data_IF_239257624905
#
_entry.id   IF_239257624905
#
_cell.length_a   1.000
_cell.length_b   1.000
_cell.length_c   1.000
_cell.angle_alpha   90.00
_cell.angle_beta   90.00
_cell.angle_gamma   90.00
#
_symmetry.space_group_name_H-M   'P 1'
#
loop_
_entity.id
_entity.type
_entity.pdbx_description
1 polymer ?
#
# COMPACT_ATOMS: atom_id res chain seq x y z
N UNK A 1 0.73 -51.62 6.61
CA UNK A 1 0.79 -50.22 7.65
C UNK A 1 0.94 -48.99 6.29
N UNK A 2 -0.12 -48.05 6.99
CA UNK A 2 -0.30 -46.95 6.35
C UNK A 2 1.08 -46.05 6.90
N UNK A 3 1.77 -44.96 6.10
CA UNK A 3 2.65 -44.18 6.29
C UNK A 3 1.68 -42.96 7.30
N UNK A 4 1.74 -42.69 8.87
CA UNK A 4 1.59 -41.71 8.84
C UNK A 4 1.74 -40.72 8.17
N UNK A 5 0.36 -39.69 8.07
CA UNK A 5 0.90 -38.30 7.37
C UNK A 5 1.89 -37.56 8.72
N UNK A 6 3.06 -37.04 8.18
CA UNK A 6 4.03 -35.95 9.05
C UNK A 6 2.87 -35.05 9.80
N UNK A 7 2.98 -35.37 10.69
CA UNK A 7 2.08 -33.73 11.90
C UNK A 7 2.33 -32.35 11.12
N UNK A 8 0.72 -32.36 10.85
CA UNK A 8 1.02 -30.76 10.20
C UNK A 8 1.65 -30.15 11.43
N UNK A 9 2.74 -29.20 10.57
CA UNK A 9 3.03 -27.89 11.43
C UNK A 9 2.25 -27.42 11.84
N UNK A 10 1.89 -26.61 13.03
CA UNK A 10 1.45 -26.01 13.47
C UNK A 10 1.50 -24.45 12.79
N UNK A 11 0.44 -24.40 12.08
CA UNK A 11 0.51 -23.08 10.97
C UNK A 11 0.71 -22.13 11.87
N UNK A 12 1.82 -21.07 12.09
CA UNK A 12 2.68 -20.27 13.02
C UNK A 12 1.34 -18.82 12.98
N UNK A 13 0.47 -18.49 13.66
CA UNK A 13 -0.58 -17.82 13.78
C UNK A 13 -0.07 -17.08 12.95
N UNK A 14 0.00 -16.50 11.39
CA UNK A 14 0.00 -15.05 11.00
C UNK A 14 -0.06 -13.60 11.47
N UNK A 15 -1.74 -14.31 12.13
CA UNK A 15 -2.00 -13.09 12.56
C UNK A 15 -1.45 -11.95 13.11
N UNK A 16 -0.48 -12.44 14.25
CA UNK A 16 0.38 -11.09 14.91
C UNK A 16 1.01 -10.45 14.12
N UNK A 17 1.90 -10.84 12.87
CA UNK A 17 2.59 -10.46 12.32
C UNK A 17 1.66 -9.61 11.60
N UNK A 18 0.25 -9.37 11.13
CA UNK A 18 -0.20 -8.42 10.20
C UNK A 18 -0.61 -7.71 10.90
N UNK A 19 -1.61 -8.26 12.25
CA UNK A 19 -2.58 -7.37 12.92
C UNK A 19 -1.25 -6.17 13.81
N UNK A 20 -0.47 -6.81 14.59
CA UNK A 20 0.64 -5.50 15.18
C UNK A 20 0.49 -4.40 14.39
N UNK A 21 1.58 -4.67 13.13
CA UNK A 21 1.41 -2.95 12.08
C UNK A 21 0.31 -2.53 11.79
N UNK A 22 -0.35 -3.20 11.61
CA UNK A 22 -2.07 -2.63 11.38
C UNK A 22 -2.75 -1.84 12.59
N UNK A 23 -2.73 -2.16 13.95
CA UNK A 23 -2.95 -1.48 14.66
C UNK A 23 -2.03 -0.25 15.12
N UNK A 24 -0.74 -0.44 14.59
CA UNK A 24 -0.03 0.77 14.92
C UNK A 24 -0.47 1.89 14.20
N UNK A 25 -0.18 1.45 12.68
CA UNK A 25 -0.86 2.29 11.76
C UNK A 25 -2.62 3.21 11.62
N UNK A 26 -3.73 2.45 12.48
CA UNK A 26 -4.55 2.78 12.86
C UNK A 26 -4.81 3.68 13.87
N UNK A 27 -3.66 3.50 14.52
CA UNK A 27 -3.76 4.42 15.70
C UNK A 27 -2.70 5.79 15.32
N UNK A 28 -1.68 5.68 14.96
CA UNK A 28 -1.48 6.90 14.43
C UNK A 28 -2.09 7.35 13.36
N UNK A 29 -2.64 6.80 12.32
CA UNK A 29 -3.57 7.62 11.54
C UNK A 29 -5.05 8.68 12.43
N UNK A 30 -5.34 7.36 13.45
CA UNK A 30 -6.03 8.71 14.59
C UNK A 30 -6.01 9.62 15.35
N UNK A 31 -4.79 9.45 15.39
CA UNK A 31 -3.84 10.85 16.45
C UNK A 31 -3.93 12.03 15.83
N UNK A 32 -3.29 11.70 14.35
CA UNK A 32 -3.21 12.47 13.47
C UNK A 32 -3.99 13.01 13.20
N UNK A 33 -5.33 12.20 12.56
CA UNK A 33 -7.14 13.11 12.88
C UNK A 33 -7.24 13.77 14.41
N UNK A 34 -7.21 13.34 15.49
CA UNK A 34 -7.30 13.82 16.48
C UNK A 34 -6.32 15.14 16.54
N UNK A 35 -5.45 15.07 16.19
CA UNK A 35 -4.53 16.48 16.39
C UNK A 35 -5.42 17.26 15.25
N UNK A 36 -5.91 17.15 14.48
CA UNK A 36 -6.24 17.93 13.72
C UNK A 36 -5.37 17.98 12.13
N UNK A 37 -4.65 17.06 11.76
CA UNK A 37 -3.18 17.58 11.28
C UNK A 37 -3.99 16.66 9.56
N UNK A 38 -5.33 16.20 9.96
CA UNK A 38 -5.96 15.46 8.58
C UNK A 38 -7.55 16.08 8.46
N UNK A 39 -8.39 16.03 7.86
CA UNK A 39 -9.40 15.96 7.48
C UNK A 39 -10.10 14.75 7.65
N UNK A 40 -11.39 14.75 7.70
CA UNK A 40 -12.10 13.28 8.19
C UNK A 40 -12.24 12.49 6.94
N UNK A 41 -12.53 13.05 5.76
CA UNK A 41 -11.74 12.28 4.63
C UNK A 41 -11.08 11.57 4.33
N UNK A 42 -9.16 12.22 4.51
CA UNK A 42 -8.45 12.33 4.53
C UNK A 42 -7.68 11.08 5.30
N UNK A 43 -8.27 11.04 6.68
CA UNK A 43 -8.49 9.70 7.46
C UNK A 43 -8.52 8.77 7.11
N UNK A 44 -9.84 8.88 6.27
CA UNK A 44 -10.72 7.44 5.78
C UNK A 44 -9.44 6.86 4.50
N UNK A 45 -9.49 7.63 3.74
CA UNK A 45 -9.10 7.10 2.92
C UNK A 45 -7.83 6.47 3.24
N UNK A 46 -6.70 7.47 3.98
CA UNK A 46 -5.50 7.10 4.18
C UNK A 46 -5.85 5.35 4.99
N UNK A 47 -6.88 4.97 5.84
CA UNK A 47 -7.02 4.16 6.82
C UNK A 47 -7.40 3.00 5.65
N UNK A 48 -8.73 3.13 4.74
CA UNK A 48 -8.65 2.25 3.81
C UNK A 48 -7.84 1.68 2.99
N UNK A 49 -6.36 2.48 2.67
CA UNK A 49 -5.22 2.27 2.08
C UNK A 49 -4.48 0.92 2.84
N UNK A 50 -4.12 1.54 4.53
CA UNK A 50 -4.22 0.97 4.93
C UNK A 50 -4.27 -0.61 5.19
N UNK A 51 -5.97 -0.15 5.25
CA UNK A 51 -6.37 -1.90 5.41
C UNK A 51 -5.98 -2.97 4.07
N UNK A 52 -6.43 -1.70 3.00
CA UNK A 52 -6.16 -2.44 1.92
C UNK A 52 -4.97 -3.16 1.56
N UNK A 53 -3.60 -2.60 2.33
CA UNK A 53 -2.27 -2.60 2.30
C UNK A 53 -1.70 -3.95 2.94
N UNK A 54 -2.47 -4.18 4.05
CA UNK A 54 -2.39 -5.55 4.86
C UNK A 54 -3.03 -6.60 4.35
N UNK A 55 -4.44 -6.37 3.64
CA UNK A 55 -4.91 -7.32 3.08
C UNK A 55 -4.16 -7.97 2.01
N UNK A 56 -3.53 -7.06 1.29
CA UNK A 56 -2.80 -7.22 0.46
C UNK A 56 -1.62 -7.94 0.20
N UNK A 57 -1.06 -7.82 1.24
CA UNK A 57 0.49 -7.94 2.00
C UNK A 57 0.45 -9.36 2.23
N UNK A 58 -1.23 -9.51 3.43
CA UNK A 58 -1.51 -11.03 3.63
C UNK A 58 -1.81 -11.66 2.45
N UNK A 59 -2.14 -11.42 1.18
CA UNK A 59 -2.96 -12.80 0.41
C UNK A 59 -1.47 -12.77 -0.20
N UNK A 60 -0.30 -11.27 -0.50
CA UNK A 60 0.19 -12.14 -1.31
C UNK A 60 1.70 -12.83 -0.24
N UNK A 61 2.10 -12.69 0.62
CA UNK A 61 3.09 -12.92 1.31
C UNK A 61 2.88 -13.92 2.37
N UNK A 62 1.71 -14.30 3.03
CA UNK A 62 1.66 -15.36 3.47
C UNK A 62 1.26 -16.87 3.52
N UNK A 63 0.86 -17.02 2.47
CA UNK A 63 0.32 -18.60 2.20
C UNK A 63 2.12 -18.92 1.29
N UNK A 64 2.73 -19.29 2.90
CA UNK A 64 3.96 -19.92 2.22
C UNK A 64 4.29 -21.52 3.28
N UNK A 65 4.46 -22.24 3.02
CA UNK A 65 4.63 -23.48 3.32
C UNK A 65 5.92 -24.25 3.55
N UNK A 66 6.56 -23.55 4.15
CA UNK A 66 8.07 -24.20 4.96
C UNK A 66 8.38 -25.54 4.75
N UNK A 67 9.16 -25.94 3.67
CA UNK A 67 9.91 -27.07 3.22
C UNK A 67 11.04 -26.86 4.42
N UNK A 68 11.03 -28.19 5.37
CA UNK A 68 12.20 -28.56 6.58
C UNK A 68 12.59 -29.39 5.70
N UNK A 69 13.79 -30.01 6.31
CA UNK A 69 14.66 -31.78 6.74
C UNK A 69 14.73 -31.98 5.38
N UNK A 70 14.98 -32.98 5.35
CA UNK A 70 15.52 -33.80 3.92
C UNK A 70 14.64 -33.91 2.53
N UNK A 71 13.73 -33.00 2.58
CA UNK A 71 12.59 -32.43 1.59
C UNK A 71 13.37 -31.35 0.73
N UNK A 72 14.08 -30.81 1.58
CA UNK A 72 15.17 -29.39 1.14
C UNK A 72 16.35 -30.09 -0.02
N UNK A 73 16.51 -31.12 0.34
CA UNK A 73 17.45 -31.64 -0.14
C UNK A 73 17.36 -32.61 -1.66
N UNK A 74 15.74 -32.28 -2.20
CA UNK A 74 15.09 -32.65 -2.85
C UNK A 74 14.61 -31.49 -3.64
N UNK A 75 14.89 -30.74 -3.31
CA UNK A 75 14.27 -28.97 -4.13
C UNK A 75 14.86 -29.12 -6.21
N UNK A 76 13.75 -28.61 -6.68
CA UNK A 76 13.80 -28.67 -8.28
C UNK A 76 15.23 -27.80 -8.04
N UNK A 77 15.85 -27.82 -9.39
CA UNK A 77 17.10 -26.40 -9.64
C UNK A 77 16.51 -25.11 -9.60
N UNK A 78 17.35 -24.17 -8.97
CA UNK A 78 16.72 -23.12 -9.33
C UNK A 78 16.02 -22.30 -10.35
N UNK A 79 16.06 -22.76 -11.60
CA UNK A 79 15.14 -22.47 -12.70
C UNK A 79 13.68 -23.10 -12.68
N UNK A 80 13.72 -23.70 -11.50
CA UNK A 80 12.26 -24.24 -11.14
C UNK A 80 11.37 -22.66 -10.38
N UNK A 81 12.11 -22.54 -9.79
CA UNK A 81 11.73 -21.25 -9.49
C UNK A 81 11.28 -19.37 -10.02
N UNK A 82 11.64 -20.03 -11.09
CA UNK A 82 11.00 -18.49 -12.10
C UNK A 82 10.69 -18.84 -13.26
N UNK A 83 9.47 -18.67 -13.66
CA UNK A 83 8.64 -18.53 -14.99
C UNK A 83 8.40 -17.14 -15.27
N UNK A 84 9.47 -17.30 -16.68
CA UNK A 84 9.55 -16.08 -17.39
C UNK A 84 8.77 -15.73 -19.01
N UNK A 85 7.94 -17.62 -19.02
CA UNK A 85 7.55 -16.80 -20.31
C UNK A 85 6.04 -16.13 -20.00
N UNK A 86 6.18 -15.06 -20.94
CA UNK A 86 4.60 -14.05 -20.70
C UNK A 86 3.60 -14.83 -21.64
N UNK A 87 2.60 -14.68 -20.74
CA UNK A 87 1.20 -15.09 -21.34
C UNK A 87 1.09 -16.91 -21.12
N UNK A 88 1.78 -17.19 -20.59
CA UNK A 88 1.53 -18.51 -20.27
C UNK A 88 0.42 -19.32 -19.72
N UNK A 89 0.08 -18.52 -18.12
CA UNK A 89 -1.02 -18.86 -17.51
C UNK A 89 -1.82 -18.24 -17.73
N UNK A 90 -2.28 -17.22 -18.54
CA UNK A 90 -3.66 -16.86 -19.79
C UNK A 90 -4.63 -17.41 -19.55
N UNK A 91 -4.24 -18.65 -20.63
CA UNK A 91 -5.45 -19.40 -20.55
C UNK A 91 -5.78 -20.58 -19.66
N UNK A 92 -4.43 -21.19 -19.38
CA UNK A 92 -4.87 -21.63 -18.13
C UNK A 92 -4.80 -21.96 -16.81
N UNK A 93 -4.44 -20.33 -15.79
CA UNK A 93 -5.48 -20.43 -14.77
C UNK A 93 -5.66 -18.00 -14.98
N UNK A 94 -7.15 -18.59 -15.89
CA UNK A 94 -7.18 -17.08 -16.09
C UNK A 94 -7.64 -16.40 -14.05
N UNK A 95 -8.09 -17.45 -13.73
CA UNK A 95 -8.95 -16.77 -12.06
C UNK A 95 -7.97 -16.17 -11.67
N UNK A 96 -6.45 -16.94 -10.97
CA UNK A 96 -5.31 -16.03 -10.32
C UNK A 96 -5.07 -14.89 -11.61
N UNK A 97 -4.90 -15.01 -12.47
CA UNK A 97 -4.69 -13.78 -13.20
C UNK A 97 -5.39 -12.80 -13.51
N UNK A 98 -6.90 -12.92 -13.04
CA UNK A 98 -8.09 -12.04 -12.49
C UNK A 98 -7.95 -11.26 -11.08
N UNK A 99 -7.81 -12.54 -10.35
CA UNK A 99 -7.47 -12.16 -8.70
C UNK A 99 -6.55 -11.28 -8.42
N UNK A 100 -5.26 -11.73 -9.25
CA UNK A 100 -3.88 -10.34 -9.28
C UNK A 100 -4.06 -9.21 -9.81
N UNK A 101 -5.34 -9.19 -10.95
CA UNK A 101 -5.10 -7.82 -11.71
C UNK A 101 -6.21 -7.12 -10.64
N UNK A 102 -7.06 -7.84 -10.49
CA UNK A 102 -8.36 -7.01 -9.34
C UNK A 102 -7.66 -6.48 -7.94
N UNK A 103 -6.63 -6.88 -7.14
CA UNK A 103 -5.75 -7.06 -6.11
C UNK A 103 -4.99 -5.74 -6.30
N UNK A 104 -4.56 -5.29 -7.66
CA UNK A 104 -3.96 -4.38 -8.15
C UNK A 104 -4.63 -3.06 -8.43
N UNK A 105 -6.04 -3.05 -9.11
CA UNK A 105 -7.22 -1.99 -9.11
C UNK A 105 -7.17 -1.01 -7.84
N UNK A 106 -7.50 -1.25 -6.56
CA UNK A 106 -7.34 -0.52 -5.58
C UNK A 106 -6.05 0.29 -5.42
N UNK A 107 -4.91 -0.29 -5.61
CA UNK A 107 -3.78 0.69 -5.44
C UNK A 107 -3.42 1.65 -6.76
N UNK A 108 -3.59 1.28 -7.96
CA UNK A 108 -3.84 2.06 -9.03
C UNK A 108 -4.82 3.67 -8.18
N UNK A 109 -5.86 3.32 -8.13
CA UNK A 109 -6.96 4.10 -7.81
C UNK A 109 -6.54 4.98 -6.40
N UNK A 110 -5.98 4.66 -5.34
CA UNK A 110 -5.31 5.03 -4.23
C UNK A 110 -4.07 5.52 -3.95
N UNK A 111 -3.78 5.18 -4.77
CA UNK A 111 -2.00 5.88 -4.78
C UNK A 111 -2.10 7.20 -5.25
N UNK A 112 -3.00 8.19 -6.05
CA UNK A 112 -2.39 9.78 -6.46
C UNK A 112 -3.78 10.06 -4.99
N UNK A 113 -4.12 9.78 -4.16
CA UNK A 113 -4.68 10.06 -2.74
C UNK A 113 -4.20 10.85 -1.75
N UNK A 114 -2.98 8.96 -2.12
CA UNK A 114 -2.47 9.14 -0.50
C UNK A 114 -0.67 9.63 -0.62
N UNK A 115 -0.55 9.82 -2.36
CA UNK A 115 1.03 10.19 -2.38
C UNK A 115 0.60 11.64 -3.63
N UNK A 116 1.94 11.95 -4.00
CA UNK A 116 1.43 13.43 -4.82
C UNK A 116 1.70 12.68 -6.15
N UNK A 117 1.36 11.53 -6.05
CA UNK A 117 2.20 10.88 -7.90
C UNK A 117 0.72 10.86 -8.56
N UNK A 118 0.19 12.12 -9.52
CA UNK A 118 -0.73 11.29 -10.64
C UNK A 118 -0.80 11.69 -11.87
N UNK A 119 0.47 11.40 -11.97
CA UNK A 119 0.86 11.49 -13.85
C UNK A 119 0.47 9.53 -13.62
N UNK A 120 -0.26 9.68 -14.93
CA UNK A 120 -0.94 7.83 -14.89
C UNK A 120 -0.04 6.51 -15.29
N UNK A 121 1.29 7.09 -16.16
CA UNK A 121 2.16 6.34 -16.12
C UNK A 121 3.39 6.19 -15.14
N UNK A 122 3.13 7.11 -14.63
CA UNK A 122 3.91 7.28 -12.91
C UNK A 122 2.96 6.17 -11.48
N UNK A 123 1.75 6.61 -11.55
CA UNK A 123 0.61 5.51 -11.32
C UNK A 123 0.78 3.54 -11.86
N UNK A 124 1.01 3.74 -13.39
CA UNK A 124 1.23 2.17 -13.79
C UNK A 124 2.96 2.01 -13.09
N UNK A 125 3.80 2.79 -13.58
CA UNK A 125 5.34 2.85 -13.32
C UNK A 125 5.11 1.79 -11.76
N UNK A 126 4.78 2.87 -10.66
CA UNK A 126 4.82 2.38 -9.71
C UNK A 126 4.34 1.12 -9.59
N UNK A 127 3.09 0.76 -9.69
CA UNK A 127 2.66 -0.70 -9.93
C UNK A 127 3.24 -1.54 -10.46
N UNK A 128 4.07 -1.83 -11.82
CA UNK A 128 4.87 -2.39 -11.74
C UNK A 128 6.41 -2.58 -10.82
N UNK A 129 6.54 -1.78 -10.69
CA UNK A 129 7.52 -1.47 -9.57
C UNK A 129 7.88 -2.40 -7.99
N UNK A 130 6.13 -1.95 -8.05
CA UNK A 130 5.27 -2.72 -6.56
C UNK A 130 5.33 -4.37 -6.83
N UNK A 131 5.07 -4.75 -8.12
CA UNK A 131 4.39 -5.86 -7.92
C UNK A 131 5.78 -6.95 -8.68
N UNK A 132 6.94 -6.28 -9.55
CA UNK A 132 8.40 -6.46 -9.59
C UNK A 132 8.59 -7.04 -7.92
N UNK A 133 8.78 -6.10 -6.95
CA UNK A 133 9.26 -5.73 -5.85
C UNK A 133 8.73 -7.35 -4.96
N UNK A 134 7.74 -7.86 -5.15
CA UNK A 134 6.70 -8.37 -4.87
C UNK A 134 7.06 -10.05 -5.79
N UNK A 135 7.22 -10.57 -6.84
CA UNK A 135 8.08 -11.15 -7.36
C UNK A 135 9.24 -11.35 -7.29
N UNK A 136 10.29 -10.52 -6.48
CA UNK A 136 11.36 -10.49 -5.93
C UNK A 136 11.45 -10.99 -4.63
N UNK A 137 10.58 -10.59 -3.90
CA UNK A 137 10.39 -11.29 -2.35
C UNK A 137 9.90 -12.40 -2.61
N UNK A 138 9.48 -12.70 -3.31
CA UNK A 138 8.96 -14.31 -3.48
C UNK A 138 9.95 -15.05 -3.94
N UNK A 139 10.78 -14.54 -5.21
CA UNK A 139 12.14 -15.34 -5.07
C UNK A 139 12.75 -15.81 -4.08
N UNK A 140 13.34 -14.61 -3.79
CA UNK A 140 13.97 -14.48 -2.34
C UNK A 140 13.56 -15.54 -1.27
N UNK A 141 12.28 -15.76 -0.80
CA UNK A 141 11.65 -16.44 0.05
C UNK A 141 11.64 -18.03 -0.47
N UNK A 142 11.37 -18.17 -1.42
CA UNK A 142 11.22 -19.65 -2.32
C UNK A 142 12.75 -20.23 -2.43
N UNK A 143 13.95 -19.22 -2.77
CA UNK A 143 15.63 -19.83 -2.30
C UNK A 143 16.08 -19.88 -1.41
N UNK A 144 15.36 -18.67 -0.46
CA UNK A 144 16.06 -18.79 0.94
C UNK A 144 15.40 -19.92 2.25
N UNK A 145 14.11 -19.99 2.14
CA UNK A 145 13.46 -20.78 3.21
C UNK A 145 12.25 -21.84 2.00
N UNK A 146 12.95 -22.09 1.16
CA UNK A 146 11.93 -23.06 0.68
C UNK A 146 10.18 -23.21 0.61
N UNK A 147 10.09 -21.63 0.16
CA UNK A 147 8.41 -21.91 0.28
C UNK A 147 7.78 -22.70 -0.95
N UNK A 148 8.37 -22.64 -1.58
CA UNK A 148 7.83 -22.95 -2.49
C UNK A 148 7.15 -22.17 -3.26
N UNK A 149 7.33 -20.79 -3.43
CA UNK A 149 7.63 -19.76 -4.45
C UNK A 149 8.17 -19.52 -5.77
N UNK A 150 7.51 -19.21 -6.49
CA UNK A 150 7.87 -18.57 -7.72
C UNK A 150 7.69 -17.41 -8.32
N UNK A 151 8.59 -16.77 -9.22
CA UNK A 151 8.65 -15.44 -10.03
C UNK A 151 7.58 -16.06 -10.98
N UNK A 152 6.85 -15.39 -11.30
CA UNK A 152 6.07 -15.28 -12.19
C UNK A 152 5.71 -14.14 -12.99
N UNK A 153 6.24 -14.02 -14.18
CA UNK A 153 6.07 -12.77 -15.05
C UNK A 153 4.73 -12.18 -15.39
N UNK A 154 3.95 -13.65 -15.04
CA UNK A 154 2.55 -13.21 -15.67
C UNK A 154 1.62 -12.78 -14.56
N UNK A 155 1.75 -12.79 -13.06
CA UNK A 155 1.47 -12.04 -12.49
C UNK A 155 1.96 -10.56 -12.07
N UNK A 156 2.92 -9.89 -12.95
CA UNK A 156 3.83 -8.97 -13.13
C UNK A 156 2.59 -8.46 -13.19
N UNK A 157 2.58 -9.10 -14.37
CA UNK A 157 1.82 -8.19 -16.06
C UNK A 157 0.41 -8.28 -15.40
N UNK A 158 -0.15 -9.09 -14.94
CA UNK A 158 -1.66 -9.37 -14.32
C UNK A 158 -2.00 -7.60 -13.25
N UNK A 159 -0.64 -7.63 -12.30
CA UNK A 159 -1.00 -6.40 -11.44
C UNK A 159 -0.01 -5.03 -11.85
N UNK A 160 0.44 -5.29 -13.02
CA UNK A 160 0.25 -4.07 -13.86
C UNK A 160 -0.58 -3.10 -14.31
N UNK A 161 -1.58 -4.40 -14.82
CA UNK A 161 -2.58 -4.04 -15.38
C UNK A 161 -3.82 -4.06 -14.23
N UNK A 162 -3.80 -3.92 -13.72
CA UNK A 162 -4.51 -4.11 -12.74
C UNK A 162 -4.33 -2.18 -12.15
N UNK A 163 -2.74 -2.25 -11.64
CA UNK A 163 -2.38 -0.77 -11.79
C UNK A 163 -2.77 0.23 -13.19
N UNK A 164 -3.17 0.24 -13.88
CA UNK A 164 -3.08 0.63 -15.25
C UNK A 164 -5.12 0.77 -15.02
N UNK A 165 -5.72 -0.19 -14.60
CA UNK A 165 -7.28 -0.08 -14.86
C UNK A 165 -8.01 0.52 -13.47
N UNK A 166 -6.75 0.72 -12.41
CA UNK A 166 -6.81 1.70 -11.07
C UNK A 166 -6.85 3.18 -11.38
N UNK A 167 -5.51 3.35 -12.16
CA UNK A 167 -5.43 4.66 -12.47
C UNK A 167 -6.45 4.94 -13.48
N UNK A 168 -7.16 4.40 -14.62
CA UNK A 168 -8.45 4.80 -15.69
C UNK A 168 -9.13 5.30 -14.75
N UNK A 169 -9.65 4.32 -13.87
CA UNK A 169 -10.62 4.50 -12.63
C UNK A 169 -10.34 5.92 -12.14
N UNK A 170 -9.52 6.17 -11.42
CA UNK A 170 -9.12 7.77 -10.97
C UNK A 170 -9.41 8.48 -12.32
N UNK A 171 -8.91 8.48 -13.27
CA UNK A 171 -8.98 9.74 -14.26
C UNK A 171 -10.55 9.42 -14.91
N UNK A 172 -11.62 8.66 -14.87
CA UNK A 172 -12.53 9.04 -14.96
C UNK A 172 -13.38 9.30 -14.23
N UNK A 173 -13.13 9.22 -12.70
CA UNK A 173 -13.70 10.00 -11.66
C UNK A 173 -13.34 11.54 -11.36
N UNK A 174 -12.30 11.53 -11.86
CA UNK A 174 -11.85 13.25 -12.15
C UNK A 174 -12.63 13.97 -12.72
N UNK A 175 -13.29 13.29 -13.87
CA UNK A 175 -13.65 13.56 -15.20
C UNK A 175 -15.51 13.92 -14.69
N UNK A 176 -15.84 13.26 -13.56
CA UNK A 176 -17.58 13.16 -13.04
C UNK A 176 -17.68 14.61 -11.51
N UNK A 177 -18.33 15.12 -12.33
CA UNK A 177 -18.44 16.69 -11.03
C UNK A 177 -18.43 16.38 -9.54
N UNK A 178 -19.19 15.74 -9.41
CA UNK A 178 -19.98 15.39 -8.11
C UNK A 178 -18.22 14.38 -7.50
N UNK A 179 -18.11 13.40 -8.05
CA UNK A 179 -16.35 13.37 -7.42
C UNK A 179 -15.15 13.51 -7.75
N UNK A 180 -15.03 14.41 -8.25
CA UNK A 180 -14.13 15.36 -8.70
C UNK A 180 -13.80 16.75 -7.44
N UNK A 181 -15.07 16.46 -6.67
CA UNK A 181 -14.92 17.76 -5.37
C UNK A 181 -14.39 16.70 -4.33
N UNK A 182 -15.08 15.27 -3.90
CA UNK A 182 -14.59 14.67 -3.43
C UNK A 182 -12.93 14.04 -3.65
N UNK A 183 -12.55 14.28 -4.67
CA UNK A 183 -11.05 13.59 -5.26
C UNK A 183 -10.35 14.54 -4.66
N UNK A 184 -10.76 15.65 -5.31
CA UNK A 184 -10.18 17.03 -4.18
C UNK A 184 -9.94 17.14 -3.27
N UNK A 185 -10.56 16.67 -2.31
CA UNK A 185 -10.55 17.10 -0.73
C UNK A 185 -9.85 15.66 -0.30
N UNK A 186 -9.90 15.04 -0.69
CA UNK A 186 -8.81 13.55 -0.17
C UNK A 186 -7.04 13.95 -0.93
N UNK A 187 -7.12 14.12 -1.71
CA UNK A 187 -6.00 14.45 -2.49
C UNK A 187 -5.12 15.29 -1.54
N UNK A 188 -3.80 14.63 -1.69
CA UNK A 188 -2.73 15.34 -0.84
C UNK A 188 -2.33 16.59 -1.67
N UNK A 189 -2.77 18.40 -0.87
CA UNK A 189 -1.97 19.47 -1.44
C UNK A 189 -0.31 19.48 -1.79
N UNK A 190 -0.31 20.00 -3.11
CA UNK A 190 1.17 19.88 -3.58
C UNK A 190 1.49 21.08 -2.81
N UNK A 191 1.52 21.77 -1.64
CA UNK A 191 2.41 23.19 -1.37
C UNK A 191 1.55 23.06 0.12
N UNK A 192 2.00 22.94 1.35
CA UNK A 192 1.90 23.41 2.31
C UNK A 192 1.53 24.68 2.29
N UNK A 193 0.28 25.15 2.05
CA UNK A 193 -0.16 26.63 2.02
C UNK A 193 0.60 27.31 3.03
N UNK A 194 1.32 28.32 3.34
CA UNK A 194 2.18 29.07 4.36
C UNK A 194 0.59 29.87 5.17
N UNK A 195 0.66 29.70 6.60
CA UNK A 195 -0.41 30.10 7.74
C UNK A 195 -0.80 31.38 6.51
N UNK A 196 -2.16 31.67 6.60
CA UNK A 196 -3.00 32.50 5.91
C UNK A 196 -2.02 33.96 6.67
N UNK A 197 -1.87 35.37 5.83
CA UNK A 197 -1.43 36.29 6.52
C UNK A 197 -1.71 37.00 7.60
N UNK A 198 -0.72 36.85 8.48
CA UNK A 198 -1.83 37.69 10.21
C UNK A 198 -2.25 38.78 9.75
N UNK A 199 -3.56 38.91 10.19
CA UNK A 199 -4.79 39.85 9.86
C UNK A 199 -3.43 41.27 10.53
N UNK A 200 -4.45 42.49 10.04
CA UNK A 200 -3.46 44.02 10.09
C UNK A 200 -3.33 43.76 11.71
N UNK A 201 -4.80 43.46 12.04
CA UNK A 201 -5.04 43.56 13.42
C UNK A 201 -3.84 42.97 14.73
N UNK A 202 -3.39 41.10 13.86
CA UNK A 202 -2.10 40.74 14.91
C UNK A 202 -0.95 41.11 14.41
N UNK A 203 -0.57 41.74 13.14
CA UNK A 203 0.62 42.25 13.35
C UNK A 203 0.86 43.43 14.13
N UNK A 204 -0.36 44.72 14.01
CA UNK A 204 -0.17 45.90 15.33
C UNK A 204 -0.03 45.11 16.33
N UNK A 205 -0.78 44.29 17.29
CA UNK A 205 -0.51 43.80 18.53
C UNK A 205 0.99 43.24 18.68
N UNK A 206 1.49 42.49 17.72
CA UNK A 206 3.07 42.15 17.77
C UNK A 206 4.13 43.19 17.74
N UNK A 207 3.93 44.39 16.99
CA UNK A 207 4.53 45.44 17.11
C UNK A 207 4.73 46.32 17.99
N UNK A 208 3.60 46.50 18.35
CA UNK A 208 3.88 47.25 19.75
C UNK A 208 4.73 46.91 21.16
N UNK A 209 5.89 47.64 21.28
CA UNK A 209 6.75 46.88 22.53
C UNK A 209 5.93 47.35 23.69
N UNK A 210 5.79 46.66 24.70
CA UNK A 210 5.26 46.96 25.97
C UNK A 210 5.87 48.11 26.29
N UNK A 211 5.22 49.34 26.20
CA UNK A 211 6.24 50.52 26.29
C UNK A 211 4.88 51.50 27.17
N UNK A 212 3.85 50.67 27.95
CA UNK A 212 3.41 51.51 29.30
C UNK A 212 3.36 50.72 30.69
N UNK A 213 4.51 50.53 30.79
CA UNK A 213 4.92 50.44 32.37
C UNK A 213 4.83 51.74 32.94
N UNK A 214 4.02 52.13 32.95
CA UNK A 214 3.61 53.55 33.91
C UNK A 214 4.06 53.63 35.24
N UNK A 215 5.13 53.98 35.97
CA UNK A 215 5.61 54.11 37.34
C UNK A 215 3.90 54.70 37.98
N UNK A 216 4.28 53.81 39.32
CA UNK A 216 2.49 54.48 40.15
C UNK A 216 3.79 55.50 41.17
N UNK A 217 3.35 56.21 40.95
CA UNK A 217 3.61 57.62 41.82
C UNK A 217 3.28 57.01 43.41
N UNK A 218 3.80 57.10 44.07
CA UNK A 218 3.44 56.86 45.83
C UNK A 218 5.45 57.48 46.54
#
# INVERSE_FOLDING_TARGET
>A
MTPGLPPMNPAIPYSPVVILPLMALVSILLLLRLRGRMTALRAFVALATAVYAVVAFAKVLLPFEIVIGSARDNLPPWTVFVELVPLSSWADDPAGIILNTLLFVPFGMLLPLVTRIRSYGRIVGAAALVSLGIEVVQLVLGVTISTGRIFEVDDLLANTLGGAIGALVYAVARRVPPLRRVIRAAEIPDRISPPPPRSSSERQQVETPDTFARPRAR
#
